data_IF_351598057880
#
_entry.id   IF_351598057880
#
_cell.length_a   1.000
_cell.length_b   1.000
_cell.length_c   1.000
_cell.angle_alpha   90.00
_cell.angle_beta   90.00
_cell.angle_gamma   90.00
#
_symmetry.space_group_name_H-M   'P 1'
#
loop_
_entity.id
_entity.type
_entity.pdbx_description
1 polymer ?
#
# COMPACT_ATOMS: atom_id res chain seq x y z
N UNK A 1 -16.55 -18.66 1.11
CA UNK A 1 -15.23 -18.30 0.47
C UNK A 1 -14.04 -18.42 1.12
N UNK A 2 -13.09 -19.45 0.70
CA UNK A 2 -11.80 -20.19 1.02
C UNK A 2 -10.53 -19.05 0.28
N UNK A 3 -9.64 -18.68 1.33
CA UNK A 3 -8.82 -17.87 0.49
C UNK A 3 -7.51 -18.49 0.46
N UNK A 4 -6.87 -19.19 -0.14
CA UNK A 4 -5.61 -20.09 -0.47
C UNK A 4 -4.01 -19.30 -0.43
N UNK A 5 -3.08 -19.58 0.51
CA UNK A 5 -1.74 -19.21 0.28
C UNK A 5 -1.07 -20.71 -0.72
N UNK A 6 -0.31 -19.59 -1.70
CA UNK A 6 0.44 -20.94 -2.72
C UNK A 6 1.18 -21.52 -2.03
N UNK A 7 1.55 -20.98 -0.46
CA UNK A 7 3.03 -22.12 0.14
C UNK A 7 1.95 -23.25 0.86
N UNK A 8 0.70 -23.36 1.53
CA UNK A 8 -0.21 -24.17 1.83
C UNK A 8 -0.53 -24.90 1.24
N UNK A 9 -0.05 -25.43 0.00
CA UNK A 9 -0.49 -26.54 -0.81
C UNK A 9 -0.14 -27.99 -0.73
N UNK A 10 0.33 -28.38 0.46
CA UNK A 10 0.37 -29.97 0.65
C UNK A 10 0.22 -30.44 1.92
N UNK A 11 -1.00 -30.18 2.39
CA UNK A 11 -1.15 -30.96 3.27
C UNK A 11 -2.50 -30.70 3.40
N UNK A 12 -4.00 -31.35 3.28
CA UNK A 12 -4.92 -31.92 3.41
C UNK A 12 -5.36 -31.92 5.15
N UNK A 13 -5.06 -30.42 5.69
CA UNK A 13 -5.98 -30.35 7.50
C UNK A 13 -6.36 -29.39 7.50
N UNK A 14 -7.54 -29.47 7.80
CA UNK A 14 -8.80 -28.43 8.08
C UNK A 14 -7.89 -27.46 9.85
N UNK A 15 -7.45 -26.19 9.59
CA UNK A 15 -6.95 -25.92 10.49
C UNK A 15 -8.11 -24.53 11.04
N UNK A 16 -8.89 -25.00 12.14
CA UNK A 16 -9.33 -24.22 12.93
C UNK A 16 -8.73 -23.42 13.64
N UNK A 17 -9.56 -22.06 13.59
CA UNK A 17 -8.86 -20.72 14.11
C UNK A 17 -7.89 -21.08 15.24
N UNK A 18 -6.81 -19.88 15.17
CA UNK A 18 -6.48 -19.09 14.33
C UNK A 18 -4.39 -19.04 14.37
N UNK A 19 -3.89 -19.61 13.97
CA UNK A 19 -2.54 -19.95 13.12
C UNK A 19 -2.58 -20.74 11.80
N UNK A 20 -1.75 -19.57 11.15
CA UNK A 20 -1.33 -20.39 9.92
C UNK A 20 0.36 -20.22 9.78
N UNK A 21 0.71 -21.04 10.85
CA UNK A 21 2.23 -21.10 10.81
C UNK A 21 2.87 -20.99 9.43
N UNK A 22 3.74 -20.32 8.95
CA UNK A 22 4.61 -21.29 7.49
C UNK A 22 5.84 -21.54 7.93
N UNK A 23 5.73 -22.76 8.59
CA UNK A 23 7.67 -23.08 8.86
C UNK A 23 8.25 -23.60 7.59
N UNK A 24 9.57 -22.76 7.41
CA UNK A 24 10.21 -23.22 7.05
C UNK A 24 11.38 -24.03 7.82
N UNK A 25 11.50 -25.48 7.36
CA UNK A 25 12.43 -26.07 8.34
C UNK A 25 12.47 -26.33 9.75
N UNK A 26 11.01 -26.05 10.11
CA UNK A 26 10.32 -26.27 11.96
C UNK A 26 10.32 -25.00 12.04
N UNK A 27 11.13 -23.94 11.57
CA UNK A 27 11.15 -22.27 12.10
C UNK A 27 10.50 -21.42 11.61
N UNK A 28 9.24 -20.87 13.14
CA UNK A 28 7.84 -20.36 12.26
C UNK A 28 8.92 -18.77 12.05
N UNK A 29 8.22 -18.59 10.52
CA UNK A 29 8.70 -16.99 9.53
C UNK A 29 7.57 -16.22 9.71
N UNK A 30 6.63 -16.21 10.02
CA UNK A 30 5.72 -15.51 10.13
C UNK A 30 4.85 -15.97 10.88
N UNK A 31 4.05 -14.77 11.24
CA UNK A 31 2.37 -14.59 12.34
C UNK A 31 1.43 -14.44 10.76
N UNK A 32 0.12 -14.81 11.04
CA UNK A 32 -1.03 -14.56 9.93
C UNK A 32 -2.20 -14.72 10.76
N UNK A 33 -2.54 -13.66 10.98
CA UNK A 33 -4.16 -13.47 11.65
C UNK A 33 -4.98 -12.61 10.39
N UNK A 34 -6.09 -13.27 10.59
CA UNK A 34 -7.31 -12.84 9.96
C UNK A 34 -8.78 -12.66 10.62
N UNK A 35 -9.17 -11.65 10.74
CA UNK A 35 -11.18 -11.09 11.91
C UNK A 35 -11.65 -11.67 10.38
N UNK A 36 -12.39 -12.52 11.26
CA UNK A 36 -13.81 -12.91 10.55
C UNK A 36 -15.21 -12.03 11.00
N UNK A 37 -15.03 -11.03 11.16
CA UNK A 37 -16.03 -9.76 11.39
C UNK A 37 -17.05 -9.92 12.15
N UNK A 38 -17.09 -10.44 13.12
CA UNK A 38 -17.90 -10.63 14.17
C UNK A 38 -17.78 -9.60 15.13
N UNK A 39 -18.85 -8.85 16.39
CA UNK A 39 -18.29 -8.09 17.16
C UNK A 39 -18.17 -9.14 18.20
N UNK A 40 -18.33 -10.28 19.17
CA UNK A 40 -17.98 -10.86 20.16
C UNK A 40 -16.51 -11.29 19.67
N UNK A 41 -16.09 -11.25 18.41
CA UNK A 41 -14.74 -11.82 17.43
C UNK A 41 -13.59 -11.03 17.67
N UNK A 42 -13.96 -9.70 18.13
CA UNK A 42 -12.81 -8.84 18.37
C UNK A 42 -11.67 -8.78 19.91
N UNK A 43 -12.54 -8.94 20.52
CA UNK A 43 -11.56 -8.74 22.34
C UNK A 43 -11.14 -10.27 22.61
N UNK A 44 -11.33 -11.32 21.89
CA UNK A 44 -10.83 -12.41 21.25
C UNK A 44 -9.41 -12.32 20.49
N UNK A 45 -9.97 -11.92 19.34
CA UNK A 45 -9.11 -11.76 18.21
C UNK A 45 -7.74 -10.98 19.04
N UNK A 46 -8.15 -10.03 19.98
CA UNK A 46 -7.07 -9.14 20.50
C UNK A 46 -5.72 -9.79 21.38
N UNK A 47 -6.88 -10.60 22.23
CA UNK A 47 -6.13 -11.39 22.99
C UNK A 47 -5.38 -12.40 22.37
N UNK A 48 -5.78 -13.45 21.19
CA UNK A 48 -4.82 -14.58 20.33
C UNK A 48 -4.07 -13.39 20.11
N UNK A 49 -4.10 -12.72 18.65
CA UNK A 49 -2.38 -12.24 18.87
C UNK A 49 -1.63 -11.43 19.33
N UNK A 50 -1.90 -10.91 20.83
CA UNK A 50 -1.15 -10.66 22.02
C UNK A 50 -0.59 -11.86 22.45
N UNK A 51 -1.51 -13.11 22.95
CA UNK A 51 -0.97 -14.16 23.51
C UNK A 51 0.15 -15.03 22.16
N UNK A 52 -0.10 -14.63 20.66
CA UNK A 52 0.52 -15.28 20.05
C UNK A 52 1.97 -14.78 19.76
N UNK A 53 2.16 -13.43 19.59
CA UNK A 53 3.71 -12.87 20.02
C UNK A 53 4.11 -13.09 21.33
N UNK A 54 3.78 -13.28 22.53
CA UNK A 54 4.07 -13.70 23.54
C UNK A 54 4.36 -14.99 23.42
N UNK A 55 4.01 -16.23 22.64
CA UNK A 55 4.65 -17.47 22.78
C UNK A 55 5.78 -17.46 21.25
N UNK A 56 5.95 -17.15 21.14
CA UNK A 56 6.91 -16.60 19.61
C UNK A 56 7.94 -15.82 20.08
N UNK A 57 9.37 -17.18 20.07
CA UNK A 57 10.57 -16.80 20.81
C UNK A 57 11.78 -15.99 19.79
N UNK A 58 10.88 -15.97 18.66
CA UNK A 58 11.80 -15.76 17.74
C UNK A 58 12.49 -14.45 17.89
N UNK A 59 13.71 -14.11 18.09
CA UNK A 59 14.38 -12.27 18.15
C UNK A 59 13.92 -11.58 16.74
N UNK A 60 13.71 -12.16 15.69
CA UNK A 60 13.24 -11.12 14.56
C UNK A 60 12.52 -12.21 13.84
N UNK A 61 11.03 -11.38 13.09
CA UNK A 61 9.68 -12.11 12.83
C UNK A 61 10.10 -11.81 11.46
N UNK A 62 10.20 -12.33 10.34
CA UNK A 62 10.13 -12.30 8.70
C UNK A 62 9.11 -11.77 8.58
N UNK A 63 7.80 -12.19 9.01
CA UNK A 63 6.26 -12.10 8.34
C UNK A 63 5.78 -11.86 8.99
N UNK A 64 4.73 -10.61 9.10
CA UNK A 64 3.38 -10.35 9.86
C UNK A 64 2.17 -10.14 9.21
N UNK A 65 1.37 -10.57 8.66
CA UNK A 65 0.13 -10.78 8.51
C UNK A 65 -0.96 -10.53 9.11
N UNK A 66 -2.20 -9.20 9.02
CA UNK A 66 -2.90 -8.61 10.09
C UNK A 66 -3.94 -8.73 8.76
N UNK A 67 -4.78 -9.40 8.78
CA UNK A 67 -6.24 -8.80 8.35
C UNK A 67 -7.25 -8.82 8.76
N UNK A 68 -7.62 -7.72 9.26
CA UNK A 68 -8.43 -6.66 10.51
C UNK A 68 -9.85 -6.24 10.12
N UNK A 69 -10.81 -6.71 10.94
CA UNK A 69 -12.39 -6.33 10.45
C UNK A 69 -12.47 -4.95 10.47
N UNK A 70 -13.44 -3.86 9.80
CA UNK A 70 -14.08 -3.01 9.35
C UNK A 70 -14.08 -2.10 10.64
N UNK A 71 -14.48 -2.87 11.81
CA UNK A 71 -14.60 -2.25 12.92
C UNK A 71 -13.73 -2.18 14.05
N UNK A 72 -12.36 -3.00 13.31
CA UNK A 72 -11.14 -2.79 14.23
C UNK A 72 -10.65 -1.62 15.01
N UNK A 73 -10.64 -1.53 16.41
CA UNK A 73 -10.21 0.04 16.96
C UNK A 73 -8.46 0.54 16.43
N UNK A 74 -8.68 1.80 16.13
CA UNK A 74 -7.30 1.69 15.57
C UNK A 74 -5.93 1.99 16.88
N UNK A 75 -6.70 1.53 18.48
CA UNK A 75 -5.47 2.17 19.35
C UNK A 75 -5.11 0.16 19.19
N UNK A 76 -5.90 -0.63 18.66
CA UNK A 76 -4.86 -1.78 18.67
C UNK A 76 -4.49 -2.20 17.22
N UNK A 77 -4.14 -1.76 16.41
CA UNK A 77 -3.47 -1.29 15.18
C UNK A 77 -2.00 -0.77 16.15
N UNK A 78 -2.00 0.37 16.59
CA UNK A 78 -0.84 1.06 16.83
C UNK A 78 -0.43 -0.01 18.15
N UNK A 79 -1.00 -0.81 18.87
CA UNK A 79 -0.30 -1.88 19.77
C UNK A 79 0.21 -2.64 18.85
N UNK A 80 -0.30 -3.50 17.46
CA UNK A 80 0.18 -4.20 17.00
C UNK A 80 1.18 -4.30 16.07
N UNK A 81 1.78 -2.55 15.55
CA UNK A 81 2.84 -2.23 15.26
C UNK A 81 3.88 -1.57 16.18
N UNK A 82 3.41 -1.34 17.32
CA UNK A 82 4.76 -1.61 18.41
C UNK A 82 5.01 -2.94 18.46
N UNK A 83 4.12 -3.94 18.71
CA UNK A 83 4.81 -5.37 19.06
C UNK A 83 5.67 -5.65 17.91
N UNK A 84 4.98 -5.40 16.61
CA UNK A 84 5.84 -5.84 15.17
C UNK A 84 7.40 -4.99 15.48
N UNK A 85 7.55 -3.46 15.74
CA UNK A 85 8.70 -2.50 16.25
C UNK A 85 10.05 -3.80 16.86
N UNK A 86 9.11 -4.56 17.91
CA UNK A 86 9.75 -4.65 19.55
C UNK A 86 10.47 -6.31 18.85
N UNK A 87 9.46 -6.74 17.97
CA UNK A 87 10.27 -8.35 17.10
C UNK A 87 11.05 -8.02 15.66
N UNK A 88 11.42 -6.65 15.27
CA UNK A 88 12.24 -6.75 14.20
C UNK A 88 11.78 -7.22 12.74
N UNK A 89 10.38 -6.33 12.31
CA UNK A 89 9.44 -6.91 11.49
C UNK A 89 10.11 -6.63 10.03
N UNK A 90 10.32 -7.69 9.57
CA UNK A 90 11.07 -7.24 7.77
C UNK A 90 9.85 -6.95 7.05
N UNK A 91 8.43 -8.08 7.04
CA UNK A 91 7.61 -7.41 6.17
C UNK A 91 6.16 -7.54 6.85
N UNK A 92 5.56 -6.71 6.93
CA UNK A 92 4.42 -5.84 7.49
C UNK A 92 3.36 -5.82 6.46
N UNK A 93 2.43 -6.87 6.76
CA UNK A 93 1.09 -6.73 5.87
C UNK A 93 -0.16 -6.28 6.54
N UNK A 94 -1.09 -5.17 6.62
CA UNK A 94 -2.25 -4.85 7.10
C UNK A 94 -3.29 -4.77 6.18
N UNK A 95 -4.45 -5.42 6.66
CA UNK A 95 -5.27 -5.19 5.44
C UNK A 95 -6.59 -4.89 5.82
N UNK A 96 -7.33 -3.84 5.98
CA UNK A 96 -8.59 -3.44 6.89
C UNK A 96 -9.87 -3.32 5.59
N UNK A 97 -10.79 -4.01 5.48
CA UNK A 97 -11.77 -4.19 4.68
C UNK A 97 -12.66 -3.36 5.03
N UNK A 98 -13.85 -2.78 3.87
CA UNK A 98 -14.42 -2.18 3.77
C UNK A 98 -15.93 -2.92 4.19
N UNK A 99 -16.58 -1.78 5.04
CA UNK A 99 -17.26 -2.07 5.86
C UNK A 99 -18.42 -2.12 5.03
N UNK A 100 -19.03 -4.02 5.11
CA UNK A 100 -19.69 -4.55 4.54
C UNK A 100 -21.72 -3.60 4.84
N UNK A 101 -21.92 -2.91 3.85
CA UNK A 101 -23.06 -1.86 3.73
C UNK A 101 -24.03 -2.69 4.81
N UNK A 102 -24.10 -1.66 5.71
CA UNK A 102 -25.40 -1.30 6.74
C UNK A 102 -25.18 0.18 7.56
N UNK A 103 -26.00 0.64 7.99
CA UNK A 103 -25.92 1.92 8.37
C UNK A 103 -24.65 1.84 9.24
N UNK A 104 -23.67 2.66 8.61
CA UNK A 104 -22.74 3.43 9.10
C UNK A 104 -22.92 4.07 10.36
N UNK A 105 -22.31 3.31 11.77
CA UNK A 105 -22.52 4.89 12.67
C UNK A 105 -21.74 5.05 12.31
N UNK A 106 -21.80 6.64 12.43
CA UNK A 106 -20.73 7.57 12.20
C UNK A 106 -19.77 7.18 13.50
N UNK A 107 -18.46 7.66 13.73
CA UNK A 107 -17.70 7.76 14.82
C UNK A 107 -17.88 8.99 15.47
N UNK A 108 -18.40 9.27 16.57
CA UNK A 108 -19.34 9.92 17.20
C UNK A 108 -18.06 11.49 16.92
N UNK A 109 -18.70 12.45 16.91
CA UNK A 109 -18.58 13.68 16.37
C UNK A 109 -18.00 14.06 18.15
N UNK A 110 -16.68 13.77 18.15
CA UNK A 110 -15.89 13.46 19.56
C UNK A 110 -14.58 12.87 19.10
N UNK A 111 -14.56 11.83 18.85
CA UNK A 111 -13.04 10.66 18.56
C UNK A 111 -11.89 11.50 17.81
N UNK A 112 -10.88 11.74 19.13
CA UNK A 112 -9.90 12.07 18.27
C UNK A 112 -9.33 11.42 17.18
N UNK A 113 -8.92 12.40 15.94
CA UNK A 113 -8.32 11.84 14.82
C UNK A 113 -7.21 10.60 15.09
N UNK A 114 -7.30 9.64 14.88
CA UNK A 114 -5.78 8.49 15.10
C UNK A 114 -4.98 8.90 14.36
N UNK A 115 -3.50 8.78 14.83
CA UNK A 115 -2.25 9.51 14.19
C UNK A 115 -1.67 7.47 14.26
N UNK A 116 -1.22 7.34 13.28
CA UNK A 116 -0.91 6.44 13.60
C UNK A 116 0.85 5.92 12.82
N UNK A 117 1.99 6.27 13.58
CA UNK A 117 3.22 6.32 12.81
C UNK A 117 3.75 4.93 12.98
N UNK A 118 4.12 4.73 11.78
CA UNK A 118 5.67 3.24 11.49
C UNK A 118 6.52 3.76 11.10
N UNK A 119 7.37 3.33 12.60
CA UNK A 119 8.82 3.83 12.59
C UNK A 119 9.27 2.58 12.31
N UNK A 120 9.87 1.96 11.57
CA UNK A 120 10.58 0.54 11.92
C UNK A 120 11.80 0.38 11.12
N UNK A 121 12.71 0.47 12.08
CA UNK A 121 14.38 0.78 10.77
C UNK A 121 14.53 -0.52 10.29
N UNK A 122 13.84 -1.87 10.74
CA UNK A 122 14.26 -2.95 10.21
C UNK A 122 13.63 -3.22 8.99
N UNK A 123 12.03 -2.40 8.82
CA UNK A 123 10.89 -3.13 7.81
C UNK A 123 11.61 -2.72 6.43
N UNK A 124 11.56 -3.71 5.57
CA UNK A 124 11.67 -3.94 4.46
C UNK A 124 10.61 -3.56 2.78
N UNK A 125 9.79 -4.45 3.90
CA UNK A 125 8.64 -4.29 2.36
C UNK A 125 6.95 -4.17 3.84
N UNK A 126 6.38 -3.12 3.03
CA UNK A 126 5.29 -2.59 3.80
C UNK A 126 4.29 -3.13 2.86
N UNK A 127 2.90 -3.25 3.26
CA UNK A 127 1.59 -3.10 2.64
C UNK A 127 0.60 -3.33 3.24
N UNK A 128 -0.10 -1.90 2.90
CA UNK A 128 -0.73 -1.67 3.89
C UNK A 128 -2.28 -1.91 2.93
N UNK A 129 -3.61 -1.69 2.97
CA UNK A 129 -4.66 -2.01 2.54
C UNK A 129 -5.60 -1.06 3.72
N UNK A 130 -6.02 -0.04 3.45
CA UNK A 130 -7.04 0.38 3.83
C UNK A 130 -8.51 0.85 2.84
N UNK A 131 -9.60 0.37 3.47
CA UNK A 131 -10.93 0.54 2.60
C UNK A 131 -11.42 1.43 3.54
N UNK A 132 -11.61 2.04 4.83
CA UNK A 132 -12.10 2.64 5.12
C UNK A 132 -12.61 4.03 5.45
N UNK A 133 -13.28 4.54 4.58
CA UNK A 133 -13.88 6.03 4.15
C UNK A 133 -13.97 7.40 5.04
N UNK A 134 -14.15 6.77 6.63
CA UNK A 134 -14.65 7.58 7.47
C UNK A 134 -13.40 8.22 8.42
N UNK A 135 -12.22 6.86 8.52
CA UNK A 135 -11.62 7.50 9.57
C UNK A 135 -10.41 8.71 9.61
N UNK A 136 -10.94 9.83 9.57
CA UNK A 136 -9.91 10.86 10.11
C UNK A 136 -8.52 10.91 10.57
N UNK A 137 -8.00 9.55 10.39
CA UNK A 137 -6.73 9.07 11.08
C UNK A 137 -5.67 9.32 10.16
N UNK A 138 -4.18 10.44 10.78
CA UNK A 138 -3.11 10.36 9.87
C UNK A 138 -2.19 9.28 10.32
N UNK A 139 -1.56 9.09 8.70
CA UNK A 139 -0.19 8.44 9.80
C UNK A 139 1.02 9.22 8.29
N UNK A 140 2.07 8.57 9.84
CA UNK A 140 3.78 8.66 8.77
C UNK A 140 4.42 8.02 8.79
N UNK A 141 4.42 7.18 7.60
CA UNK A 141 5.60 6.22 7.63
C UNK A 141 6.99 7.20 7.56
N UNK A 142 7.92 6.45 8.21
CA UNK A 142 9.34 6.91 8.13
C UNK A 142 9.91 5.44 8.91
N UNK A 143 10.53 4.72 7.29
CA UNK A 143 11.01 3.32 7.25
C UNK A 143 11.95 3.52 6.62
N UNK A 144 13.63 3.53 6.82
CA UNK A 144 14.59 4.09 6.39
C UNK A 144 15.45 2.85 5.88
N UNK A 145 15.09 1.75 5.96
CA UNK A 145 15.43 0.07 5.55
C UNK A 145 14.30 -0.35 4.10
N UNK A 146 13.06 0.38 4.19
CA UNK A 146 11.90 0.29 3.27
C UNK A 146 12.47 -0.06 1.86
N UNK A 147 12.59 -0.92 1.60
CA UNK A 147 12.28 -1.42 -0.25
C UNK A 147 11.17 -1.39 -1.25
N UNK A 148 10.53 -2.04 -0.26
CA UNK A 148 9.24 -2.21 -1.29
C UNK A 148 8.10 -1.61 -0.20
N UNK A 149 7.02 -0.80 -0.98
CA UNK A 149 5.94 -0.33 -0.59
C UNK A 149 4.79 0.10 -1.65
N UNK A 150 3.77 -0.58 -0.74
CA UNK A 150 2.29 -0.83 -1.27
C UNK A 150 1.43 -0.19 -0.09
N UNK A 151 0.45 0.74 -1.25
CA UNK A 151 -0.71 1.39 -0.13
C UNK A 151 -1.64 1.26 -0.87
N UNK A 152 -2.59 0.49 -0.71
CA UNK A 152 -4.24 1.26 -1.05
C UNK A 152 -5.22 1.79 0.03
N UNK A 153 -5.48 2.84 -0.30
CA UNK A 153 -6.20 3.73 0.53
C UNK A 153 -7.43 4.49 -0.05
N UNK A 154 -8.66 3.98 0.23
CA UNK A 154 -9.79 4.87 -0.32
C UNK A 154 -10.15 6.48 0.73
N UNK A 155 -9.22 6.57 1.60
CA UNK A 155 -9.75 7.84 2.63
C UNK A 155 -10.03 9.03 2.04
N UNK A 156 -11.12 9.63 2.17
CA UNK A 156 -10.86 11.12 1.78
C UNK A 156 -9.91 12.00 1.80
N UNK A 157 -9.08 11.65 2.94
CA UNK A 157 -8.11 12.43 3.55
C UNK A 157 -6.85 12.53 3.03
N UNK A 158 -5.82 14.04 2.75
CA UNK A 158 -4.66 14.09 2.35
C UNK A 158 -4.05 14.13 3.39
N UNK A 159 -3.71 13.80 4.96
CA UNK A 159 -2.80 13.51 6.01
C UNK A 159 -1.81 12.58 5.93
N UNK A 160 -1.31 12.20 5.13
CA UNK A 160 -0.13 11.27 4.64
C UNK A 160 1.42 12.06 4.74
N UNK A 161 1.96 11.41 5.73
CA UNK A 161 3.44 11.53 5.59
C UNK A 161 4.29 10.73 5.41
N UNK A 162 4.57 10.63 4.26
CA UNK A 162 5.33 9.64 3.49
C UNK A 162 6.96 10.53 3.76
N UNK A 163 7.82 9.56 4.37
CA UNK A 163 9.14 10.66 4.83
C UNK A 163 10.12 9.86 4.78
N UNK A 164 11.29 9.98 4.91
CA UNK A 164 12.54 9.54 5.04
C UNK A 164 12.75 8.00 4.68
N UNK A 165 12.62 7.70 3.43
CA UNK A 165 12.83 6.41 3.18
C UNK A 165 13.93 6.07 2.19
N UNK A 166 15.08 6.29 2.02
CA UNK A 166 16.52 6.94 0.68
C UNK A 166 16.51 5.57 0.06
N UNK A 167 16.01 4.01 1.08
CA UNK A 167 16.41 2.62 0.22
C UNK A 167 15.05 2.52 -0.75
N UNK A 168 14.15 2.95 -0.61
CA UNK A 168 12.65 2.45 -1.04
C UNK A 168 12.82 2.57 -3.27
N UNK A 169 12.93 0.87 -3.65
CA UNK A 169 13.11 0.85 -4.89
C UNK A 169 11.97 0.90 -5.49
N UNK A 170 10.80 0.51 -4.89
CA UNK A 170 8.95 -0.17 -5.84
C UNK A 170 8.33 0.49 -4.97
N UNK A 171 7.23 1.52 -5.35
CA UNK A 171 6.32 2.23 -4.63
C UNK A 171 4.91 1.69 -5.35
N UNK A 172 4.13 1.38 -4.77
CA UNK A 172 2.78 1.59 -5.53
C UNK A 172 1.89 2.00 -4.71
N UNK A 173 1.01 3.00 -5.25
CA UNK A 173 -0.17 3.99 -4.05
C UNK A 173 -1.43 3.91 -5.03
N UNK A 174 -2.38 3.89 -4.87
CA UNK A 174 -3.60 3.30 -4.71
C UNK A 174 -4.48 4.26 -3.98
N UNK A 175 -4.62 5.82 -3.56
CA UNK A 175 -5.46 6.85 -3.09
C UNK A 175 -6.64 7.16 -3.79
N UNK A 176 -7.63 7.47 -3.07
CA UNK A 176 -8.91 8.13 -3.48
C UNK A 176 -8.99 9.43 -4.55
N UNK A 177 -10.10 9.77 -5.23
CA UNK A 177 -10.25 10.96 -6.32
C UNK A 177 -9.71 11.99 -5.78
N UNK A 178 -9.67 11.93 -4.47
CA UNK A 178 -9.12 14.06 -4.14
C UNK A 178 -7.82 13.19 -3.33
N UNK A 179 -7.53 13.02 -4.30
CA UNK A 179 -5.60 12.76 -3.32
C UNK A 179 -4.88 14.00 -3.97
N UNK A 180 -3.52 14.33 -2.95
CA UNK A 180 -2.70 15.16 -3.38
C UNK A 180 -1.10 14.54 -3.63
N UNK A 181 -0.53 15.19 -4.49
CA UNK A 181 0.84 14.82 -4.76
C UNK A 181 1.75 15.09 -4.12
N UNK A 182 1.79 14.95 -2.51
CA UNK A 182 2.93 15.38 -1.18
C UNK A 182 3.48 13.85 -0.85
N UNK A 183 2.71 12.79 -1.53
CA UNK A 183 3.59 11.87 -1.12
C UNK A 183 5.01 11.54 -1.93
N UNK A 184 4.88 12.05 -2.96
CA UNK A 184 5.74 12.02 -3.91
C UNK A 184 7.33 12.52 -3.31
N UNK A 185 6.99 13.54 -1.93
CA UNK A 185 8.20 14.47 -1.84
C UNK A 185 9.24 13.48 -0.82
N UNK A 186 8.27 12.28 -0.15
CA UNK A 186 9.10 11.33 0.42
C UNK A 186 9.50 9.54 -0.74
N UNK A 187 8.99 9.78 -1.68
CA UNK A 187 9.47 9.11 -2.75
C UNK A 187 10.85 9.49 -3.27
N UNK A 188 11.90 10.03 -2.63
CA UNK A 188 12.86 9.79 -2.98
C UNK A 188 14.14 9.62 -4.05
N UNK A 189 13.68 8.22 -3.56
CA UNK A 189 15.00 7.24 -4.46
C UNK A 189 13.88 5.98 -5.23
N UNK A 190 12.77 6.12 -5.33
CA UNK A 190 12.39 4.94 -5.96
C UNK A 190 12.52 5.32 -7.32
N UNK A 191 12.83 3.94 -7.99
CA UNK A 191 13.17 2.94 -9.28
C UNK A 191 11.79 3.19 -10.03
N UNK A 192 10.96 2.08 -9.81
CA UNK A 192 9.92 1.78 -9.97
C UNK A 192 8.19 2.47 -9.01
N UNK A 193 7.62 3.37 -9.95
CA UNK A 193 6.19 4.36 -9.60
C UNK A 193 5.20 3.45 -10.31
N UNK A 194 4.19 2.54 -9.59
CA UNK A 194 3.05 2.34 -10.30
C UNK A 194 2.06 3.04 -9.45
N UNK A 195 0.99 3.70 -9.87
CA UNK A 195 -0.51 5.16 -9.93
C UNK A 195 -1.47 3.83 -10.07
N UNK A 196 -2.58 3.99 -9.54
CA UNK A 196 -3.83 3.42 -9.80
C UNK A 196 -4.89 4.57 -9.89
N UNK A 197 -4.96 5.16 -9.33
CA UNK A 197 -5.66 6.46 -9.45
C UNK A 197 -5.09 7.91 -9.97
N UNK A 198 -5.79 8.93 -10.47
CA UNK A 198 -5.28 10.02 -11.17
C UNK A 198 -4.92 10.97 -9.17
N UNK A 199 -3.98 12.26 -9.89
CA UNK A 199 -3.96 13.17 -8.61
C UNK A 199 -4.21 14.33 -9.15
N UNK A 200 -5.44 14.79 -8.04
CA UNK A 200 -6.17 16.09 -8.17
C UNK A 200 -5.51 17.39 -9.79
N UNK A 201 -4.00 17.53 -9.18
CA UNK A 201 -3.62 18.17 -10.08
C UNK A 201 -1.92 18.02 -9.99
N UNK A 202 -1.07 18.17 -10.80
CA UNK A 202 0.84 18.06 -10.98
C UNK A 202 1.17 19.01 -9.87
N UNK A 203 2.33 18.44 -9.41
CA UNK A 203 3.20 18.93 -8.45
C UNK A 203 3.95 20.48 -9.40
N UNK A 204 3.72 21.37 -8.53
CA UNK A 204 4.12 22.85 -8.91
C UNK A 204 5.71 22.30 -8.95
N UNK A 205 6.51 21.74 -8.42
CA UNK A 205 7.86 21.65 -8.14
C UNK A 205 7.97 19.96 -8.52
N UNK A 206 9.05 20.01 -9.28
CA UNK A 206 9.64 18.22 -9.92
C UNK A 206 9.80 17.26 -8.73
N UNK A 207 9.36 16.28 -8.12
CA UNK A 207 10.10 15.41 -7.58
C UNK A 207 11.32 15.19 -7.38
N UNK A 208 11.83 14.79 -6.81
CA UNK A 208 13.61 14.72 -7.10
C UNK A 208 13.55 13.25 -7.54
N UNK A 209 12.42 12.11 -6.95
CA UNK A 209 12.65 10.94 -7.77
C UNK A 209 12.04 10.98 -9.64
N UNK A 210 11.59 11.96 -9.85
CA UNK A 210 11.16 12.35 -11.35
C UNK A 210 12.82 12.44 -11.79
N UNK A 211 13.05 13.04 -11.07
CA UNK A 211 14.51 13.98 -11.72
C UNK A 211 16.03 12.56 -11.82
N UNK A 212 16.04 11.90 -11.01
CA UNK A 212 17.14 11.46 -10.59
C UNK A 212 17.35 9.83 -10.31
N UNK A 213 16.15 9.25 -10.32
CA UNK A 213 15.93 7.59 -9.67
C UNK A 213 15.16 6.50 -10.58
N UNK A 214 14.12 7.36 -11.68
CA UNK A 214 12.38 6.76 -11.66
C UNK A 214 13.17 5.96 -13.23
N UNK A 215 12.48 4.93 -13.26
CA UNK A 215 13.39 4.11 -14.30
C UNK A 215 12.00 3.64 -15.28
N UNK A 216 11.62 2.97 -14.46
CA UNK A 216 9.98 2.49 -14.51
C UNK A 216 8.73 2.99 -13.88
N UNK A 217 7.59 3.86 -14.60
CA UNK A 217 6.54 4.24 -14.29
C UNK A 217 4.77 3.04 -14.93
N UNK A 218 4.25 3.28 -14.02
CA UNK A 218 3.38 2.20 -13.92
C UNK A 218 2.05 2.93 -13.93
N UNK A 219 0.76 3.02 -14.86
CA UNK A 219 -0.86 3.75 -14.59
C UNK A 219 -1.51 2.45 -15.05
N UNK A 220 -1.74 1.62 -13.55
CA UNK A 220 -2.75 0.84 -13.87
C UNK A 220 -4.65 1.40 -13.89
N UNK A 221 -5.59 1.06 -14.77
CA UNK A 221 -6.83 1.95 -14.95
C UNK A 221 -6.47 3.02 -15.75
N UNK A 222 -5.49 3.76 -16.15
CA UNK A 222 -5.51 4.58 -16.77
C UNK A 222 -6.53 4.96 -17.78
N UNK A 223 -7.72 6.20 -17.53
CA UNK A 223 -9.09 6.33 -18.16
C UNK A 223 -9.12 7.25 -19.54
N UNK A 224 -8.01 8.05 -19.51
CA UNK A 224 -7.65 9.22 -20.54
C UNK A 224 -8.38 10.29 -20.34
N UNK A 225 -8.66 10.29 -18.97
CA UNK A 225 -9.29 11.94 -18.96
C UNK A 225 -8.41 12.74 -18.52
N UNK A 226 -8.88 14.05 -19.09
CA UNK A 226 -8.26 15.11 -18.59
C UNK A 226 -6.92 15.26 -17.73
N UNK A 227 -6.87 15.06 -16.74
CA UNK A 227 -6.93 15.12 -15.31
C UNK A 227 -5.43 14.12 -15.60
N UNK A 228 -5.61 12.44 -15.92
CA UNK A 228 -4.84 11.87 -16.29
C UNK A 228 -3.85 12.08 -16.82
N UNK A 229 -4.42 12.59 -18.36
CA UNK A 229 -3.57 13.60 -19.27
C UNK A 229 -2.17 14.11 -18.59
N UNK A 230 -3.04 15.15 -18.08
CA UNK A 230 -1.62 16.40 -17.49
C UNK A 230 -1.15 15.66 -16.52
N UNK A 231 -1.35 14.58 -15.47
CA UNK A 231 -0.57 14.11 -14.49
C UNK A 231 0.37 13.64 -15.70
N UNK A 232 0.00 12.70 -16.67
CA UNK A 232 0.93 11.24 -17.64
C UNK A 232 2.31 12.38 -18.19
N UNK A 233 1.38 13.30 -18.86
CA UNK A 233 2.52 14.39 -19.40
C UNK A 233 3.24 14.97 -18.59
N UNK A 234 2.83 15.28 -17.16
CA UNK A 234 4.40 15.84 -16.55
C UNK A 234 4.89 15.08 -15.95
N UNK A 235 4.73 13.42 -15.87
CA UNK A 235 5.79 12.70 -15.33
C UNK A 235 6.57 12.52 -16.77
N UNK A 236 5.75 12.09 -17.99
CA UNK A 236 6.99 11.99 -18.95
C UNK A 236 7.72 13.38 -19.22
N UNK A 237 7.20 14.59 -19.00
CA UNK A 237 8.49 15.29 -19.35
C UNK A 237 9.64 15.97 -18.59
N UNK A 238 9.34 15.41 -17.21
CA UNK A 238 9.81 15.67 -16.16
C UNK A 238 11.07 14.38 -15.51
N UNK A 239 10.31 13.00 -16.06
CA UNK A 239 11.47 11.94 -15.77
C UNK A 239 12.65 11.45 -16.52
N UNK A 240 13.54 11.89 -16.02
CA UNK A 240 14.83 12.26 -16.74
C UNK A 240 15.63 10.68 -16.68
N UNK A 241 15.12 9.62 -16.45
CA UNK A 241 16.03 8.45 -16.33
C UNK A 241 15.32 7.39 -16.40
N UNK A 242 13.89 7.21 -17.10
CA UNK A 242 12.54 6.74 -17.32
C UNK A 242 12.74 5.87 -18.18
N UNK A 243 12.96 4.94 -18.54
CA UNK A 243 13.40 3.63 -19.60
C UNK A 243 11.94 3.48 -20.03
N UNK A 244 10.83 2.70 -18.97
CA UNK A 244 9.58 2.50 -19.51
C UNK A 244 8.46 2.91 -18.71
N UNK A 245 7.59 3.32 -19.34
CA UNK A 245 6.28 3.82 -19.07
C UNK A 245 4.84 3.79 -19.68
N UNK A 246 4.09 2.42 -18.86
CA UNK A 246 3.29 1.61 -19.04
C UNK A 246 2.20 2.07 -18.55
N UNK A 247 0.92 1.89 -19.46
CA UNK A 247 -0.50 2.27 -19.19
C UNK A 247 -1.44 1.23 -19.42
N UNK A 248 -2.16 0.90 -18.82
CA UNK A 248 -3.37 -0.37 -18.58
C UNK A 248 -4.76 0.16 -18.50
N UNK A 249 -5.40 -0.01 -19.17
CA UNK A 249 -7.16 0.05 -18.94
C UNK A 249 -8.18 -1.25 -19.01
N UNK A 250 -8.62 -1.16 -18.19
CA UNK A 250 -9.66 -2.60 -18.55
C UNK A 250 -10.68 -2.77 -19.57
N UNK A 251 -10.64 -1.51 -20.73
CA UNK A 251 -11.48 -1.56 -21.78
C UNK A 251 -10.37 -2.46 -23.07
N UNK A 252 -11.11 -3.25 -23.93
CA UNK A 252 -10.47 -3.89 -24.38
C UNK A 252 -10.77 -3.76 -26.11
N UNK A 253 -10.93 -2.45 -26.06
CA UNK A 253 -10.72 -1.47 -27.12
C UNK A 253 -9.62 -0.88 -27.94
N UNK A 254 -9.45 -1.50 -28.84
CA UNK A 254 -7.73 -1.59 -29.20
C UNK A 254 -7.69 -0.06 -30.04
N UNK A 255 -8.96 0.55 -30.21
CA UNK A 255 -9.02 2.04 -30.86
C UNK A 255 -8.68 3.00 -30.35
N UNK A 256 -9.28 3.42 -28.32
CA UNK A 256 -9.16 4.05 -27.81
C UNK A 256 -7.73 3.79 -26.91
N UNK A 257 -6.87 2.19 -26.96
CA UNK A 257 -5.57 2.34 -26.44
C UNK A 257 -4.91 2.81 -27.15
N UNK A 258 -4.76 3.32 -28.74
CA UNK A 258 -4.04 3.43 -29.94
C UNK A 258 -4.23 4.84 -29.53
N UNK A 259 -5.14 5.66 -29.90
CA UNK A 259 -5.43 6.88 -29.36
C UNK A 259 -4.76 7.33 -28.24
N UNK A 260 -5.02 7.09 -27.51
CA UNK A 260 -4.21 7.04 -25.95
C UNK A 260 -2.88 7.22 -26.08
N UNK A 261 -2.34 6.37 -26.79
CA UNK A 261 -0.75 6.28 -26.64
C UNK A 261 -0.05 7.01 -27.49
N UNK A 262 -0.63 7.08 -28.70
CA UNK A 262 -0.18 8.45 -30.18
C UNK A 262 -0.25 9.83 -29.27
N UNK A 263 -1.22 10.11 -28.41
CA UNK A 263 -1.28 11.39 -27.30
C UNK A 263 0.10 11.49 -26.78
N UNK A 264 0.21 10.19 -25.79
CA UNK A 264 0.72 10.15 -25.21
C UNK A 264 2.42 10.35 -25.61
N UNK A 265 2.83 9.23 -26.99
CA UNK A 265 3.66 9.47 -27.78
C UNK A 265 4.25 10.83 -28.21
N UNK A 266 3.31 11.61 -28.81
CA UNK A 266 3.29 13.23 -29.05
C UNK A 266 4.13 14.02 -28.13
N UNK A 267 3.87 13.64 -26.97
CA UNK A 267 4.88 14.29 -25.98
C UNK A 267 6.37 13.84 -25.99
N UNK A 268 7.06 15.13 -25.98
CA UNK A 268 8.52 15.20 -25.74
C UNK A 268 8.73 14.58 -24.42
N UNK A 269 9.23 13.59 -24.25
CA UNK A 269 9.92 13.19 -22.95
C UNK A 269 11.10 13.72 -22.47
N UNK A 270 11.03 13.87 -21.26
CA UNK A 270 12.74 13.74 -20.68
C UNK A 270 13.89 13.74 -20.56
N UNK A 271 13.46 12.08 -20.99
CA UNK A 271 14.41 10.58 -21.19
C UNK A 271 14.11 10.38 -22.85
N UNK A 272 15.17 10.65 -23.86
CA UNK A 272 15.18 9.74 -25.15
C UNK A 272 15.22 8.66 -24.81
N UNK A 273 15.49 7.82 -24.17
CA UNK A 273 15.09 6.33 -24.28
C UNK A 273 13.91 5.68 -23.33
N UNK A 274 13.26 6.35 -22.99
CA UNK A 274 11.66 5.99 -22.74
C UNK A 274 11.27 5.64 -23.70
N UNK A 275 10.32 4.00 -23.28
CA UNK A 275 9.68 3.48 -23.99
C UNK A 275 8.05 3.86 -23.68
N UNK A 276 7.09 4.28 -24.78
CA UNK A 276 5.92 4.22 -23.69
C UNK A 276 4.83 3.30 -24.21
N UNK A 277 4.36 2.76 -23.66
CA UNK A 277 3.70 0.94 -23.88
C UNK A 277 2.30 1.41 -23.25
N UNK A 278 0.88 0.03 -24.24
CA UNK A 278 -0.29 0.02 -23.53
C UNK A 278 -0.39 -1.32 -23.31
N UNK A 279 -0.68 -1.40 -21.88
CA UNK A 279 -1.04 -2.88 -21.87
C UNK A 279 -2.63 -2.71 -21.60
#
# INVERSE_FOLDING_TARGET
>A
MIYSCEYCHSTRQKVFWPQVFCPKDGVIFGLWFQDSNTTISITIFKQFVHRSFLSNKAPVLEHLHLSLGPDCPSVDIGLWINLALSRHVRVLHIVIPYPKKGPVTLPKTGDPPVDVNIVMPSLQRLHMSHANIETRGTYVIDVPSLKCLEISDSARCNFRQIENMPELVRARVSFGADSTHKFLKGLTSVRRLTLRQPLTKPPSSVPECLLHSLEAFEWFEYKGRQVDREMAKYVLKNALRLKTATFSKRSTDMGEKCQMLKELESVATASPSAQILFD
#
